data_IF_549393567037
#
_entry.id   IF_549393567037
#
_cell.length_a   1.000
_cell.length_b   1.000
_cell.length_c   1.000
_cell.angle_alpha   90.00
_cell.angle_beta   90.00
_cell.angle_gamma   90.00
#
_symmetry.space_group_name_H-M   'P 1'
#
loop_
_entity.id
_entity.type
_entity.pdbx_description
1 polymer ?
#
# COMPACT_ATOMS: atom_id res chain seq x y z
N UNK A 1 -6.91 1.81 12.22
CA UNK A 1 -6.14 2.24 10.95
C UNK A 1 -5.41 0.90 10.01
N UNK A 2 -6.16 0.86 8.57
CA UNK A 2 -4.73 -0.29 7.68
C UNK A 2 -4.51 0.27 6.60
N UNK A 3 -3.28 0.26 6.59
CA UNK A 3 -3.10 0.65 5.15
C UNK A 3 -2.51 0.00 4.11
N UNK A 4 -2.82 0.03 2.79
CA UNK A 4 -3.09 -1.08 1.84
C UNK A 4 -2.27 -0.32 1.07
N UNK A 5 -0.80 -1.02 0.36
CA UNK A 5 -0.12 -0.83 -0.23
C UNK A 5 -0.65 -1.64 -1.94
N UNK A 6 -0.40 -0.73 -2.83
CA UNK A 6 -0.58 -1.05 -4.04
C UNK A 6 0.40 -1.05 -5.02
N UNK A 7 0.69 -2.09 -5.79
CA UNK A 7 1.39 -2.03 -6.89
C UNK A 7 0.98 -1.27 -8.65
N UNK A 8 1.31 -1.28 -9.56
CA UNK A 8 1.43 -1.34 -10.97
C UNK A 8 1.33 -3.08 -11.33
N UNK A 9 1.42 -3.34 -12.55
CA UNK A 9 1.09 -4.66 -13.39
C UNK A 9 2.12 -5.19 -13.57
N UNK A 10 3.43 -4.74 -13.70
CA UNK A 10 4.62 -5.13 -13.75
C UNK A 10 5.12 -6.33 -12.90
N UNK A 11 5.07 -7.82 -13.53
CA UNK A 11 6.27 -8.30 -12.90
C UNK A 11 5.26 -9.76 -12.25
N UNK A 12 5.52 -10.52 -11.52
CA UNK A 12 4.63 -11.52 -10.80
C UNK A 12 3.80 -10.94 -9.78
N UNK A 13 2.44 -11.43 -9.24
CA UNK A 13 1.86 -10.87 -8.25
C UNK A 13 1.81 -11.11 -7.24
N UNK A 14 2.89 -12.57 -6.61
CA UNK A 14 3.78 -12.64 -5.66
C UNK A 14 4.55 -11.79 -5.18
N UNK A 15 4.90 -11.15 -5.98
CA UNK A 15 6.06 -10.32 -5.57
C UNK A 15 5.53 -8.75 -5.80
N UNK A 16 4.45 -8.56 -6.62
CA UNK A 16 3.48 -7.26 -6.12
C UNK A 16 3.15 -7.43 -4.76
N UNK A 17 2.59 -8.67 -4.11
CA UNK A 17 1.72 -8.29 -2.75
C UNK A 17 3.19 -7.90 -1.82
N UNK A 18 4.13 -8.54 -1.92
CA UNK A 18 4.62 -8.92 -0.85
C UNK A 18 5.55 -7.35 -1.08
N UNK A 19 6.03 -6.40 -2.38
CA UNK A 19 6.15 -5.10 -2.27
C UNK A 19 5.75 -4.05 -2.03
N UNK A 20 4.08 -4.20 -2.38
CA UNK A 20 3.46 -3.36 -1.74
C UNK A 20 3.10 -3.48 -0.27
N UNK A 21 3.27 -4.35 0.47
CA UNK A 21 3.15 -4.77 1.69
C UNK A 21 4.02 -3.87 2.56
N UNK A 22 5.17 -3.88 1.80
CA UNK A 22 6.60 -3.61 2.00
C UNK A 22 6.50 -1.83 2.33
N UNK A 23 6.11 -1.28 1.49
CA UNK A 23 5.76 0.00 1.61
C UNK A 23 4.49 0.41 1.93
N UNK A 24 3.68 -0.09 2.45
CA UNK A 24 3.21 0.10 3.01
C UNK A 24 3.39 0.02 5.11
N UNK A 25 4.35 -1.26 5.25
CA UNK A 25 4.62 -1.01 6.13
C UNK A 25 5.72 -0.10 6.49
N UNK A 26 6.50 0.62 5.89
CA UNK A 26 7.51 1.70 5.55
C UNK A 26 6.68 3.16 5.95
N UNK A 27 5.27 3.04 5.16
CA UNK A 27 4.73 3.93 5.72
C UNK A 27 3.63 4.21 7.10
N UNK A 28 3.47 2.90 7.52
CA UNK A 28 3.26 2.78 9.02
C UNK A 28 4.35 2.84 10.17
N UNK A 29 5.69 2.18 9.74
CA UNK A 29 6.75 2.63 10.69
C UNK A 29 7.46 3.94 10.58
N UNK A 30 7.04 4.89 9.50
CA UNK A 30 6.91 6.62 9.57
C UNK A 30 6.18 6.93 10.50
N UNK A 31 4.61 6.59 10.36
CA UNK A 31 3.71 7.20 11.41
C UNK A 31 3.71 6.86 12.91
N UNK A 32 4.34 5.67 12.63
CA UNK A 32 4.32 5.51 14.96
C UNK A 32 5.87 5.70 14.91
N UNK A 33 6.92 6.33 14.24
CA UNK A 33 8.16 6.75 14.71
C UNK A 33 8.23 7.99 14.81
N UNK A 34 7.70 8.75 13.24
CA UNK A 34 7.74 10.26 13.55
C UNK A 34 6.03 11.40 13.94
N UNK A 35 5.30 10.64 13.82
CA UNK A 35 4.22 11.25 14.67
C UNK A 35 3.53 10.68 16.01
N UNK A 36 3.85 9.51 16.64
CA UNK A 36 3.96 8.82 17.80
C UNK A 36 2.38 8.44 17.98
N UNK A 37 2.16 7.82 16.62
CA UNK A 37 0.87 6.77 16.48
C UNK A 37 1.26 5.55 17.42
N UNK A 38 0.31 4.70 18.59
CA UNK A 38 0.63 3.53 18.48
C UNK A 38 0.42 2.49 17.47
N UNK A 39 1.07 1.78 17.76
CA UNK A 39 1.47 0.83 16.81
C UNK A 39 0.38 -0.64 16.63
N UNK A 40 -0.08 -0.66 17.95
CA UNK A 40 -1.25 -1.58 17.95
C UNK A 40 -2.72 -0.94 17.13
N UNK A 41 -2.50 0.04 16.37
CA UNK A 41 -3.63 1.13 15.96
C UNK A 41 -3.43 1.16 14.34
N UNK A 42 -1.98 0.87 14.39
CA UNK A 42 -1.94 0.57 13.04
C UNK A 42 -1.52 -1.05 12.44
N UNK A 43 -2.10 -1.50 11.09
CA UNK A 43 -1.30 -2.52 10.47
C UNK A 43 -1.38 -2.20 9.08
N UNK A 44 -0.33 -3.18 7.89
CA UNK A 44 -0.28 -2.84 7.64
C UNK A 44 -0.60 -3.98 6.64
N UNK A 45 -0.77 -3.99 5.02
CA UNK A 45 -1.32 -4.94 3.74
C UNK A 45 -0.93 -4.71 2.59
N UNK A 46 -0.62 -5.69 1.65
CA UNK A 46 -0.06 -5.24 0.40
C UNK A 46 -1.46 -6.35 -0.37
N UNK A 47 -1.84 -5.62 -1.53
CA UNK A 47 -2.57 -6.39 -2.17
C UNK A 47 -2.01 -6.31 -3.70
N UNK A 48 -1.10 -5.95 -4.22
CA UNK A 48 -0.90 -6.01 -5.82
C UNK A 48 -1.35 -5.33 -6.61
N UNK A 49 -1.45 -5.92 -7.72
CA UNK A 49 -1.91 -4.84 -8.91
C UNK A 49 -3.70 -5.56 -8.62
N UNK A 50 -3.93 -6.10 -7.59
CA UNK A 50 -5.31 -7.22 -7.39
C UNK A 50 -6.42 -5.48 -7.32
N UNK A 51 -6.24 -4.33 -7.15
CA UNK A 51 -7.16 -3.34 -7.13
C UNK A 51 -6.86 -1.97 -7.49
N UNK A 52 -6.62 -2.12 -9.42
CA UNK A 52 -6.24 -1.12 -9.92
C UNK A 52 -6.54 0.57 -9.72
N UNK A 53 -6.08 1.69 -9.39
CA UNK A 53 -7.26 2.82 -9.59
C UNK A 53 -7.36 3.33 -10.89
N UNK A 54 -6.25 3.04 -12.25
CA UNK A 54 -6.37 3.47 -13.28
C UNK A 54 -5.68 1.95 -14.25
N UNK A 55 -5.81 2.40 -15.20
CA UNK A 55 -4.86 1.06 -15.84
C UNK A 55 -3.87 0.93 -15.90
N UNK A 56 -3.42 0.28 -16.48
CA UNK A 56 -1.64 -0.12 -16.50
C UNK A 56 -0.68 0.51 -18.37
N UNK A 57 -1.55 0.77 -18.96
CA UNK A 57 -1.10 0.99 -20.53
C UNK A 57 -0.40 1.73 -20.44
N UNK A 58 0.13 3.00 -19.22
CA UNK A 58 1.04 4.07 -19.58
C UNK A 58 1.55 3.75 -18.44
N UNK A 59 3.04 4.89 -18.11
CA UNK A 59 3.81 5.11 -17.10
C UNK A 59 3.23 5.50 -16.17
N UNK A 60 2.34 6.83 -16.72
CA UNK A 60 1.64 7.45 -15.70
C UNK A 60 0.62 6.79 -14.92
N UNK A 61 -0.28 6.21 -15.61
CA UNK A 61 -1.13 5.38 -15.26
C UNK A 61 -0.47 4.31 -13.94
N UNK A 62 0.42 3.80 -14.33
CA UNK A 62 1.54 2.59 -13.82
C UNK A 62 1.79 2.98 -12.79
N UNK A 63 2.52 4.94 -12.51
CA UNK A 63 2.93 5.46 -11.60
C UNK A 63 1.84 5.60 -10.28
N UNK A 64 0.31 5.84 -10.83
CA UNK A 64 -0.38 5.91 -9.76
C UNK A 64 -1.53 4.75 -9.42
N UNK A 65 -1.21 3.79 -9.62
CA UNK A 65 -1.40 2.01 -9.11
C UNK A 65 -0.46 2.22 -8.00
N UNK A 66 0.65 2.30 -8.17
CA UNK A 66 1.75 2.21 -7.11
C UNK A 66 1.68 3.57 -5.89
N UNK A 67 0.63 2.92 -4.67
CA UNK A 67 0.47 3.98 -4.00
C UNK A 67 0.20 3.03 -2.44
N UNK A 68 -0.34 4.21 -1.72
CA UNK A 68 -0.38 3.50 -0.22
C UNK A 68 -1.60 4.07 0.23
N UNK A 69 -2.86 2.95 0.56
CA UNK A 69 -4.22 4.09 0.82
C UNK A 69 -4.42 3.57 2.24
N UNK A 70 -4.98 4.44 3.06
CA UNK A 70 -5.29 4.03 4.33
C UNK A 70 -7.10 4.38 4.27
N UNK A 71 -7.21 3.12 5.50
CA UNK A 71 -8.49 2.56 5.44
C UNK A 71 -8.79 2.42 6.62
N UNK A 72 -9.70 3.41 6.94
CA UNK A 72 -10.65 3.81 8.84
C UNK A 72 -11.50 2.72 9.09
N UNK A 73 -11.04 1.89 9.82
CA UNK A 73 -12.39 0.96 10.30
C UNK A 73 -13.14 1.67 11.60
N UNK A 74 -13.87 1.81 11.45
CA UNK A 74 -14.99 1.82 12.79
C UNK A 74 -15.33 1.45 13.32
N UNK A 75 -15.21 1.08 14.77
CA UNK A 75 -16.14 0.58 15.56
C UNK A 75 -17.20 0.60 15.46
#
# INVERSE_FOLDING_TARGET
IILVGHSDSTGELSQNIELSKNRAQAVADRLINSHSIDQSRISAEGIGFLSPKTNNSTEISRKKNRRVEAVLILP
#
